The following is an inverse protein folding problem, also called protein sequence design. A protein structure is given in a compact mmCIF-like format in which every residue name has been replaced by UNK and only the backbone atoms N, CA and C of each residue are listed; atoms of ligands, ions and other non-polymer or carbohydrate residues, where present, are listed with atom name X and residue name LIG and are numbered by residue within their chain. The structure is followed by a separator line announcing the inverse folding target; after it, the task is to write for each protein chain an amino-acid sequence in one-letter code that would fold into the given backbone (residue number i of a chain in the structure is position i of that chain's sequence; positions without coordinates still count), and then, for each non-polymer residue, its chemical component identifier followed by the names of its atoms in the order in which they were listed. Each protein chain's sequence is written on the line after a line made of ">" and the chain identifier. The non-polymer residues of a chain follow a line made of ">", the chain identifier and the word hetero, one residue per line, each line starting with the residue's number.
data_IF_922591020049
#
_entry.id   IF_922591020049
#
_cell.length_a   1.000
_cell.length_b   1.000
_cell.length_c   1.000
_cell.angle_alpha   90.00
_cell.angle_beta   90.00
_cell.angle_gamma   90.00
#
_symmetry.space_group_name_H-M   'P 1'
#
loop_
_entity.id
_entity.type
_entity.pdbx_description
1 polymer ?
#
# COMPACT_ATOMS: atom_id res chain seq x y z
N UNK A 1 -1.01 35.44 2.59
CA UNK A 1 0.29 34.70 2.67
C UNK A 1 1.15 34.44 3.43
N UNK A 2 1.38 33.40 4.10
CA UNK A 2 1.78 33.39 5.07
C UNK A 2 3.37 31.77 5.82
N UNK A 3 4.00 32.79 5.75
CA UNK A 3 5.76 31.67 6.30
C UNK A 3 5.67 30.55 5.43
N UNK A 4 6.71 30.34 4.58
CA UNK A 4 7.75 30.07 3.20
C UNK A 4 8.67 30.58 3.87
N UNK A 5 9.16 31.33 4.35
CA UNK A 5 10.32 32.55 4.90
C UNK A 5 10.92 30.79 5.36
N UNK A 6 12.17 30.04 4.57
CA UNK A 6 13.62 30.16 4.38
C UNK A 6 14.07 28.08 4.93
N UNK A 7 12.97 28.14 6.21
CA UNK A 7 13.65 26.67 6.89
C UNK A 7 12.73 25.50 7.19
N UNK A 8 11.88 24.58 5.99
CA UNK A 8 11.58 23.87 6.68
C UNK A 8 12.34 22.77 6.83
N UNK A 9 11.73 22.43 8.28
CA UNK A 9 12.49 21.87 9.08
C UNK A 9 12.45 20.47 8.98
N UNK A 10 13.86 19.75 8.73
CA UNK A 10 13.99 18.43 8.01
C UNK A 10 12.93 17.66 8.67
N UNK A 11 12.38 17.59 9.69
CA UNK A 11 11.46 16.55 9.68
C UNK A 11 9.82 16.56 8.92
N UNK A 12 9.78 17.67 8.55
CA UNK A 12 8.47 18.03 7.26
C UNK A 12 9.19 17.90 6.05
N UNK A 13 10.34 17.70 5.79
CA UNK A 13 10.88 17.81 4.28
C UNK A 13 10.91 15.90 4.40
N UNK A 14 11.42 15.01 5.27
CA UNK A 14 11.51 13.93 5.18
C UNK A 14 9.73 13.20 5.13
N UNK A 15 8.68 13.87 5.86
CA UNK A 15 7.29 13.14 5.56
C UNK A 15 6.96 13.56 4.33
N UNK A 16 7.23 14.80 3.57
CA UNK A 16 7.14 15.04 2.06
C UNK A 16 7.24 14.53 1.74
N UNK A 17 8.68 14.22 1.49
CA UNK A 17 9.34 13.04 0.80
C UNK A 17 9.27 11.85 0.31
N UNK A 18 8.50 11.48 2.12
CA UNK A 18 8.11 10.04 2.06
C UNK A 18 7.08 10.05 1.43
N UNK A 19 5.86 10.63 1.48
CA UNK A 19 4.57 10.72 0.76
C UNK A 19 4.98 10.64 -1.07
N UNK A 20 6.03 11.50 -1.08
CA UNK A 20 6.69 11.03 -2.90
C UNK A 20 6.71 9.63 -3.12
N UNK A 21 8.12 8.99 -2.27
CA UNK A 21 8.52 7.58 -2.08
C UNK A 21 6.78 6.70 -2.15
N UNK A 22 6.49 6.74 -1.41
CA UNK A 22 5.28 6.22 -1.60
C UNK A 22 4.03 6.11 -2.55
N UNK A 23 3.98 7.35 -3.36
CA UNK A 23 3.50 7.32 -4.50
C UNK A 23 3.87 6.73 -5.90
N UNK A 24 5.34 6.76 -6.21
CA UNK A 24 6.01 6.04 -6.86
C UNK A 24 5.93 4.69 -6.55
N UNK A 25 6.14 4.08 -5.41
CA UNK A 25 6.26 2.79 -5.08
C UNK A 25 4.60 1.97 -5.52
N UNK A 26 3.50 2.72 -5.34
CA UNK A 26 1.88 2.39 -5.17
C UNK A 26 2.08 2.68 -7.32
N UNK A 27 2.76 3.37 -7.62
CA UNK A 27 2.04 3.72 -8.67
C UNK A 27 2.98 2.17 -9.68
N UNK A 28 4.86 1.82 -9.23
CA UNK A 28 5.35 0.84 -9.77
C UNK A 28 4.33 -0.04 -10.01
N UNK A 29 4.07 -0.41 -8.43
CA UNK A 29 2.96 -1.55 -7.99
C UNK A 29 1.56 -1.73 -9.03
N UNK A 30 0.75 -0.54 -9.44
CA UNK A 30 0.03 -0.36 -10.09
C UNK A 30 0.07 -0.75 -11.52
N UNK A 31 1.60 -0.67 -12.49
CA UNK A 31 1.75 -0.38 -13.53
C UNK A 31 2.41 -2.27 -13.77
N UNK A 32 3.11 -2.89 -12.41
CA UNK A 32 3.39 -4.29 -12.45
C UNK A 32 1.91 -5.04 -12.51
N UNK A 33 1.20 -4.75 -11.78
CA UNK A 33 -0.01 -5.43 -11.02
C UNK A 33 -1.31 -5.62 -12.46
N UNK A 34 -1.14 -4.12 -13.60
CA UNK A 34 -1.99 -4.55 -14.31
C UNK A 34 -1.13 -4.98 -15.82
N UNK A 35 -0.09 -4.82 -15.91
CA UNK A 35 0.99 -5.56 -16.68
C UNK A 35 1.12 -7.25 -16.33
N UNK A 36 1.14 -7.88 -17.52
CA UNK A 36 1.42 -9.40 -17.21
C UNK A 36 2.78 -9.62 -17.02
N UNK A 37 3.54 -8.74 -16.65
CA UNK A 37 4.39 -9.08 -15.76
C UNK A 37 4.39 -9.35 -14.14
N UNK A 38 3.39 -9.17 -13.57
CA UNK A 38 3.52 -9.77 -12.35
C UNK A 38 3.21 -11.28 -12.00
N UNK A 39 3.19 -12.07 -13.01
CA UNK A 39 2.82 -13.40 -13.61
C UNK A 39 4.09 -14.16 -13.75
N UNK A 40 5.00 -13.29 -14.14
CA UNK A 40 7.00 -13.36 -14.17
C UNK A 40 7.71 -13.30 -13.33
N UNK A 41 8.41 -14.63 -13.15
CA UNK A 41 9.16 -14.21 -12.03
C UNK A 41 10.80 -15.00 -12.63
N UNK A 42 11.95 -14.88 -12.46
CA UNK A 42 13.27 -15.22 -12.90
C UNK A 42 13.46 -16.73 -12.03
N UNK A 43 12.82 -16.66 -10.64
CA UNK A 43 12.86 -17.79 -9.75
C UNK A 43 12.03 -18.63 -10.19
N UNK A 44 13.01 -19.94 -10.87
CA UNK A 44 11.83 -21.31 -11.56
C UNK A 44 10.72 -21.52 -10.40
N UNK A 45 11.00 -21.99 -8.74
CA UNK A 45 9.88 -21.82 -7.86
C UNK A 45 8.65 -21.08 -7.78
N UNK A 46 9.19 -19.90 -7.78
CA UNK A 46 8.22 -18.69 -7.67
C UNK A 46 7.74 -18.52 -9.61
N UNK A 47 7.98 -19.46 -10.39
CA UNK A 47 7.22 -19.45 -11.40
C UNK A 47 6.34 -20.39 -11.51
N UNK A 48 7.15 -21.24 -11.23
CA UNK A 48 5.60 -22.55 -10.99
C UNK A 48 4.55 -22.18 -10.28
N UNK A 49 4.95 -21.47 -9.29
CA UNK A 49 3.55 -21.03 -7.96
C UNK A 49 2.72 -20.05 -8.47
N UNK A 50 3.12 -19.29 -9.27
CA UNK A 50 2.59 -18.52 -10.56
C UNK A 50 1.40 -18.85 -11.61
N UNK A 51 1.97 -19.78 -12.04
CA UNK A 51 1.42 -20.44 -13.02
C UNK A 51 0.51 -21.77 -12.40
N UNK A 52 0.48 -22.25 -11.16
CA UNK A 52 -0.22 -23.19 -10.38
C UNK A 52 -1.18 -21.97 -10.21
N UNK A 53 -1.16 -20.98 -9.82
CA UNK A 53 -2.13 -19.93 -9.29
C UNK A 53 -3.00 -19.30 -10.07
N UNK A 54 -2.69 -19.55 -11.55
CA UNK A 54 -3.10 -18.68 -12.80
C UNK A 54 -4.42 -19.88 -13.17
N UNK A 55 -3.92 -21.41 -13.00
CA UNK A 55 -4.55 -22.74 -13.50
C UNK A 55 -5.70 -22.81 -12.57
N UNK A 56 -5.35 -23.06 -11.08
CA UNK A 56 -6.42 -23.65 -10.08
C UNK A 56 -7.13 -21.95 -9.39
N UNK A 57 -6.81 -20.94 -9.50
CA UNK A 57 -7.71 -19.85 -9.23
C UNK A 57 -7.38 -18.79 -10.19
N UNK A 58 -8.53 -18.99 -11.42
CA UNK A 58 -8.60 -17.99 -12.97
C UNK A 58 -9.11 -16.77 -12.23
N UNK A 59 -9.58 -16.54 -10.82
CA UNK A 59 -10.21 -15.27 -10.18
C UNK A 59 -8.95 -14.15 -9.42
N UNK A 60 -7.84 -15.37 -9.76
CA UNK A 60 -6.58 -14.42 -8.78
C UNK A 60 -6.15 -12.89 -9.82
N UNK A 61 -6.11 -13.40 -11.30
CA UNK A 61 -6.11 -12.29 -12.38
C UNK A 61 -6.83 -11.12 -11.81
N UNK A 62 -8.36 -11.33 -12.30
CA UNK A 62 -9.00 -10.17 -11.23
C UNK A 62 -8.88 -9.43 -9.84
N UNK A 63 -7.98 -10.59 -9.49
CA UNK A 63 -8.15 -10.12 -7.77
C UNK A 63 -6.41 -9.41 -8.23
N UNK A 64 -5.44 -8.86 -8.57
CA UNK A 64 -4.34 -8.82 -8.84
C UNK A 64 -4.73 -7.45 -10.17
N UNK A 65 -5.46 -7.42 -10.56
CA UNK A 65 -6.01 -5.72 -11.60
C UNK A 65 -7.04 -4.70 -10.47
N UNK A 66 -7.63 -5.41 -9.66
CA UNK A 66 -8.01 -4.89 -8.82
C UNK A 66 -7.26 -3.95 -7.28
N UNK A 67 -6.08 -5.11 -7.16
CA UNK A 67 -5.21 -4.49 -6.47
C UNK A 67 -4.35 -3.25 -7.34
N UNK A 68 -4.17 -3.13 -8.64
CA UNK A 68 -3.72 -2.39 -9.28
C UNK A 68 -4.47 -1.37 -9.05
N UNK A 69 -5.25 -1.11 -9.13
CA UNK A 69 -6.44 -0.33 -9.63
C UNK A 69 -6.54 0.53 -7.98
N UNK A 70 -6.92 -0.28 -6.87
CA UNK A 70 -6.18 0.24 -5.52
C UNK A 70 -5.01 0.79 -5.45
N UNK A 71 -3.57 0.77 -5.87
CA UNK A 71 -2.47 1.00 -5.91
C UNK A 71 -2.19 2.33 -6.63
N UNK A 72 -3.30 2.40 -7.71
CA UNK A 72 -3.52 4.07 -8.45
C UNK A 72 -4.53 4.68 -7.89
N UNK A 73 -5.48 4.16 -7.05
CA UNK A 73 -6.29 5.29 -5.74
C UNK A 73 -5.19 6.08 -4.33
N UNK A 74 -4.15 4.62 -4.12
CA UNK A 74 -3.19 5.34 -2.70
C UNK A 74 -2.24 5.79 -3.82
N UNK A 75 -1.77 5.77 -4.88
CA UNK A 75 -0.72 6.79 -5.50
C UNK A 75 -1.35 8.06 -5.46
N UNK A 76 -2.67 8.43 -6.09
CA UNK A 76 -3.30 9.93 -6.06
C UNK A 76 -3.35 10.23 -4.53
N UNK A 77 -3.59 9.44 -3.60
CA UNK A 77 -3.78 9.71 -2.29
C UNK A 77 -2.50 10.33 -1.35
N UNK A 78 -1.68 9.82 -1.90
CA UNK A 78 -0.07 9.46 -1.58
C UNK A 78 0.04 11.53 -2.08
N UNK A 79 -0.15 11.75 -3.21
CA UNK A 79 0.35 13.17 -4.15
C UNK A 79 -0.44 13.76 -3.35
N UNK A 80 -1.74 13.85 -3.20
CA UNK A 80 -2.50 14.42 -2.48
C UNK A 80 -2.00 14.60 -1.26
N UNK A 81 -1.79 14.20 -0.16
CA UNK A 81 -1.13 14.13 0.96
C UNK A 81 -0.08 14.82 0.93
N UNK A 82 1.09 14.32 -0.03
CA UNK A 82 2.03 15.28 0.15
C UNK A 82 1.63 16.58 0.10
N UNK A 83 0.90 17.12 -1.03
CA UNK A 83 0.84 18.84 -1.29
C UNK A 83 0.22 19.47 0.15
N UNK A 84 -0.94 18.37 0.70
CA UNK A 84 -2.09 18.74 1.45
C UNK A 84 -1.23 19.38 2.84
N UNK A 85 -0.23 18.55 3.36
CA UNK A 85 0.73 18.34 3.96
C UNK A 85 1.67 19.89 3.92
N UNK A 86 1.89 19.82 3.15
CA UNK A 86 3.01 20.91 2.72
C UNK A 86 1.75 22.14 2.82
N UNK A 87 0.99 22.46 2.06
CA UNK A 87 0.03 23.46 2.05
C UNK A 87 -0.68 23.86 4.17
N UNK A 88 -0.62 22.72 4.77
CA UNK A 88 -1.42 22.68 5.88
C UNK A 88 -2.41 22.70 5.92
N UNK A 89 -3.24 22.14 5.27
CA UNK A 89 -4.33 21.90 4.78
C UNK A 89 -5.11 20.48 5.64
N UNK A 90 -6.32 20.58 5.93
CA UNK A 90 -6.77 19.83 6.53
C UNK A 90 -7.14 18.53 6.10
N UNK A 91 -7.55 18.71 4.45
CA UNK A 91 -7.46 17.32 3.74
C UNK A 91 -6.00 16.42 3.71
N UNK A 92 -4.89 16.68 4.24
CA UNK A 92 -3.85 15.97 3.71
C UNK A 92 -3.75 14.92 5.23
N UNK A 93 -3.90 15.13 6.19
CA UNK A 93 -4.18 14.12 7.25
C UNK A 93 -5.51 13.33 6.83
N UNK A 94 -6.30 13.44 6.70
CA UNK A 94 -7.44 12.63 6.10
C UNK A 94 -7.25 11.68 4.80
N UNK A 95 -6.11 12.37 3.67
CA UNK A 95 -5.44 11.49 2.81
C UNK A 95 -4.71 10.39 3.54
N UNK A 96 -4.04 11.03 4.39
CA UNK A 96 -2.93 9.95 5.10
C UNK A 96 -3.93 9.12 6.05
N UNK A 97 -5.02 9.26 6.57
CA UNK A 97 -5.40 8.17 7.24
C UNK A 97 -6.22 7.35 6.11
N UNK A 98 -6.51 7.48 5.00
CA UNK A 98 -7.63 6.98 4.24
C UNK A 98 -6.34 6.22 3.26
N UNK A 99 -4.85 6.49 3.07
CA UNK A 99 -4.02 5.55 2.59
C UNK A 99 -4.10 4.18 3.33
N UNK A 100 -3.53 4.77 4.69
CA UNK A 100 -3.49 3.59 5.74
C UNK A 100 -4.69 2.85 5.90
N UNK A 101 -5.77 3.47 5.61
CA UNK A 101 -7.03 2.42 5.70
C UNK A 101 -6.69 1.75 4.28
N UNK A 102 -6.84 2.42 3.05
CA UNK A 102 -7.23 1.51 1.84
C UNK A 102 -6.18 0.64 2.43
N UNK A 103 -4.62 0.35 2.58
CA UNK A 103 -3.75 -0.41 2.66
C UNK A 103 -4.23 -1.45 3.33
N UNK A 104 -4.68 -1.27 4.44
CA UNK A 104 -5.28 -2.22 5.22
C UNK A 104 -6.50 -3.40 4.49
N UNK A 105 -7.34 -2.73 4.00
CA UNK A 105 -8.24 -3.36 3.10
C UNK A 105 -7.81 -4.11 2.17
N UNK A 106 -6.51 -3.58 1.13
CA UNK A 106 -5.91 -4.21 0.13
C UNK A 106 -5.04 -5.75 1.06
N UNK A 107 -4.26 -5.09 1.73
CA UNK A 107 -3.81 -6.32 2.71
C UNK A 107 -4.56 -7.89 2.74
N UNK A 108 -5.78 -7.15 3.56
CA UNK A 108 -7.10 -8.25 3.75
C UNK A 108 -7.27 -9.28 2.91
N UNK A 109 -7.65 -8.07 1.45
CA UNK A 109 -8.21 -8.93 0.27
C UNK A 109 -6.83 -9.99 -0.10
N UNK A 110 -5.87 -9.45 0.05
CA UNK A 110 -4.77 -10.82 -0.50
C UNK A 110 -4.35 -11.54 0.25
N UNK A 111 -4.83 -11.65 1.69
CA UNK A 111 -4.59 -12.60 2.75
C UNK A 111 -5.57 -13.71 2.68
N UNK A 112 -6.78 -12.89 2.48
CA UNK A 112 -7.81 -14.28 1.69
C UNK A 112 -7.56 -15.14 0.64
N UNK A 113 -6.99 -13.90 -0.74
CA UNK A 113 -6.63 -14.83 -1.85
C UNK A 113 -5.62 -15.98 -1.68
N UNK A 114 -4.64 -15.39 -0.99
CA UNK A 114 -3.42 -16.62 -0.84
C UNK A 114 -3.67 -17.83 0.00
N UNK A 115 -4.36 -17.41 1.57
CA UNK A 115 -4.67 -18.56 2.26
C UNK A 115 -5.38 -19.56 1.27
N UNK A 116 -6.52 -19.12 0.54
CA UNK A 116 -7.18 -20.20 -0.29
C UNK A 116 -6.45 -20.84 -1.31
N UNK A 117 -5.23 -20.51 -1.88
CA UNK A 117 -4.10 -21.32 -2.17
C UNK A 117 -3.52 -22.14 -1.54
N UNK A 118 -3.23 -21.50 -0.55
CA UNK A 118 -2.21 -22.47 0.57
C UNK A 118 -2.65 -23.64 1.11
N UNK A 119 -4.20 -23.50 1.12
CA UNK A 119 -5.17 -24.87 1.47
C UNK A 119 -5.31 -25.24 0.92
N UNK A 120 -5.06 -25.43 -0.90
CA UNK A 120 -5.37 -25.96 -2.05
C UNK A 120 -4.33 -26.49 -2.56
N UNK A 121 -2.69 -26.26 -2.62
CA UNK A 121 -1.75 -26.85 -2.79
C UNK A 121 -0.65 -26.93 -1.63
N UNK A 122 -0.75 -28.15 -1.25
CA UNK A 122 0.65 -28.36 0.00
C UNK A 122 1.50 -28.27 -0.52
N UNK A 123 2.20 -28.61 -1.66
CA UNK A 123 3.65 -28.43 -2.51
C UNK A 123 4.11 -26.94 -2.40
N UNK A 124 3.28 -25.54 -2.14
CA UNK A 124 3.27 -24.20 -2.04
C UNK A 124 3.24 -23.94 -0.81
N UNK A 125 3.39 -24.58 -0.03
CA UNK A 125 2.43 -24.12 1.28
C UNK A 125 3.80 -23.21 2.14
N UNK A 126 4.98 -23.60 1.86
CA UNK A 126 6.49 -22.47 2.46
C UNK A 126 6.48 -21.26 1.35
N UNK A 127 6.38 -21.53 0.35
CA UNK A 127 6.16 -20.13 -0.61
C UNK A 127 5.12 -19.02 0.15
N UNK A 128 3.84 -19.54 -0.01
CA UNK A 128 2.46 -19.55 0.33
C UNK A 128 2.24 -18.82 1.64
N UNK A 129 2.72 -19.76 2.48
CA UNK A 129 2.78 -19.04 3.93
C UNK A 129 3.77 -17.79 4.12
N UNK A 130 5.34 -17.45 3.68
CA UNK A 130 5.76 -16.68 3.63
C UNK A 130 5.37 -15.64 2.58
N UNK A 131 4.56 -15.66 1.49
CA UNK A 131 3.80 -14.27 1.19
C UNK A 131 2.22 -13.90 1.66
N UNK A 132 2.06 -14.85 2.58
CA UNK A 132 0.72 -14.97 3.27
C UNK A 132 1.33 -13.76 5.03
N UNK A 133 2.07 -14.01 5.74
CA UNK A 133 3.02 -13.29 6.76
C UNK A 133 3.45 -12.64 6.53
N UNK A 134 4.21 -11.69 5.22
CA UNK A 134 4.56 -10.36 4.86
C UNK A 134 3.24 -9.57 4.84
N UNK A 135 2.44 -10.17 4.27
CA UNK A 135 0.95 -9.03 3.95
C UNK A 135 0.19 -9.24 5.79
N UNK A 136 0.38 -10.03 6.25
CA UNK A 136 -0.51 -9.94 7.64
C UNK A 136 0.74 -9.06 8.35
N UNK A 137 2.00 -8.98 8.39
CA UNK A 137 2.39 -7.86 8.88
C UNK A 137 1.75 -6.42 8.63
N UNK A 138 2.15 -6.44 7.25
CA UNK A 138 1.21 -5.18 6.51
C UNK A 138 -0.10 -4.35 7.17
N UNK A 139 -1.59 -5.77 7.43
CA UNK A 139 -2.15 -5.54 8.15
C UNK A 139 -1.92 -4.37 9.48
N UNK A 140 -0.72 -5.72 10.30
CA UNK A 140 -0.98 -5.12 11.81
C UNK A 140 -0.07 -3.53 11.38
N UNK A 141 0.90 -3.42 10.55
CA UNK A 141 1.60 -1.53 10.62
C UNK A 141 0.40 -0.92 10.28
N UNK A 142 -0.63 -1.36 9.85
CA UNK A 142 -1.39 0.20 8.98
C UNK A 142 -2.21 0.38 10.25
N UNK A 143 -2.78 -0.97 11.42
CA UNK A 143 -3.25 -0.55 12.20
C UNK A 143 -2.96 0.56 13.25
N UNK A 144 -1.41 -0.17 13.50
CA UNK A 144 -0.87 0.78 14.45
C UNK A 144 -0.62 2.63 13.82
N UNK A 145 -0.12 2.03 12.72
CA UNK A 145 -0.11 3.90 11.54
C UNK A 145 -1.40 4.40 12.03
N UNK A 146 -2.49 3.62 11.56
CA UNK A 146 -3.47 4.55 11.54
C UNK A 146 -3.72 5.47 13.36
N UNK A 147 -3.60 4.33 14.04
CA UNK A 147 -3.74 5.01 15.39
C UNK A 147 -2.73 6.14 16.02
N UNK A 148 -1.97 5.71 15.62
CA UNK A 148 -0.44 6.68 16.16
C UNK A 148 -1.10 8.30 14.92
N UNK A 149 -1.24 8.22 13.89
CA UNK A 149 -1.36 9.42 13.23
C UNK A 149 -2.84 10.09 13.50
N UNK A 150 -3.65 9.51 13.97
CA UNK A 150 -4.84 9.97 14.73
C UNK A 150 -4.92 10.66 15.64
N UNK A 151 -4.12 9.95 16.87
CA UNK A 151 -3.66 10.50 17.99
C UNK A 151 -2.82 12.35 17.67
N UNK A 152 -1.86 12.04 16.73
CA UNK A 152 -1.02 13.36 16.26
C UNK A 152 -1.59 13.87 15.77
N UNK A 153 -2.71 13.75 14.53
CA UNK A 153 -3.49 15.04 14.19
C UNK A 153 -4.37 15.27 14.89
N UNK A 154 -5.24 14.81 15.97
CA UNK A 154 -5.80 15.21 16.90
C UNK A 154 -5.38 16.23 18.04
N UNK A 155 -3.60 16.35 18.37
CA UNK A 155 -3.18 16.95 19.10
C UNK A 155 -2.43 18.36 17.94
N UNK A 156 -2.60 18.03 17.39
CA UNK A 156 -2.19 19.42 15.66
C UNK A 156 -3.38 19.85 15.16
N UNK A 157 -4.60 19.30 15.10
CA UNK A 157 -5.46 20.12 14.48
C UNK A 157 -5.46 21.36 13.98
N UNK A 158 -4.88 22.38 15.23
CA UNK A 158 -4.64 23.39 15.01
C UNK A 158 -3.56 24.13 13.73
N UNK A 159 -3.27 23.29 13.74
CA UNK A 159 -1.84 23.75 11.91
C UNK A 159 -2.25 23.41 10.88
N UNK A 160 -3.75 22.50 11.14
CA UNK A 160 -4.18 22.59 9.46
C UNK A 160 -5.55 23.01 9.09
N UNK A 161 -5.70 24.04 8.61
CA UNK A 161 -6.60 24.90 7.78
C UNK A 161 -7.79 24.75 6.93
#
# INVERSE_FOLDING_TARGET
>A
MGNFEGKMKWHYFLAFFWMWVVAYSQFSSFTTATSDNYFKSDDPKMQHFMDEMLVRNPGFKNAVSTYGYICMILCILAVVAGVGLLMFKKFGPYCVLGMYFLNLINNAIFVNQYQKVVNSFPSAKEVGLAMTSGISAGILFSLVFIILNIWYFIKRLHLYK
#
